data_IF_976435810743
#
_entry.id   IF_976435810743
#
_cell.length_a   1.000
_cell.length_b   1.000
_cell.length_c   1.000
_cell.angle_alpha   90.00
_cell.angle_beta   90.00
_cell.angle_gamma   90.00
#
_symmetry.space_group_name_H-M   'P 1'
#
loop_
_entity.id
_entity.type
_entity.pdbx_description
1 polymer ?
#
# COMPACT_ATOMS: atom_id res chain seq x y z
N UNK A 1 1.45 6.19 -20.13
CA UNK A 1 2.80 6.42 -18.25
C UNK A 1 2.00 6.23 -17.10
N UNK A 2 1.23 7.00 -16.53
CA UNK A 2 0.64 6.71 -15.64
C UNK A 2 -0.13 5.59 -15.13
N UNK A 3 -0.57 4.80 -16.01
CA UNK A 3 -1.02 3.02 -15.35
C UNK A 3 0.16 2.33 -15.71
N UNK A 4 0.56 2.42 -16.59
CA UNK A 4 2.44 1.31 -16.43
C UNK A 4 3.19 1.54 -15.13
N UNK A 5 3.11 2.61 -14.68
CA UNK A 5 3.92 3.26 -13.41
C UNK A 5 2.69 2.39 -12.06
N UNK A 6 1.79 2.70 -12.28
CA UNK A 6 1.17 1.77 -10.64
C UNK A 6 1.02 0.50 -11.07
N UNK A 7 0.68 -0.10 -12.52
CA UNK A 7 1.12 -1.78 -12.87
C UNK A 7 2.85 -2.41 -11.89
N UNK A 8 3.28 -1.54 -12.48
CA UNK A 8 4.77 -1.45 -12.04
C UNK A 8 5.29 -1.42 -10.37
N UNK A 9 4.54 -0.69 -9.92
CA UNK A 9 4.62 -0.19 -8.27
C UNK A 9 4.05 -1.68 -7.62
N UNK A 10 3.23 -1.80 -7.98
CA UNK A 10 1.86 -3.08 -7.48
C UNK A 10 2.66 -4.27 -7.70
N UNK A 11 4.29 -4.84 -8.76
CA UNK A 11 4.03 -5.93 -9.28
C UNK A 11 5.54 -5.78 -7.92
N UNK A 12 6.41 -4.85 -7.46
CA UNK A 12 7.37 -4.64 -7.15
C UNK A 12 7.06 -4.91 -5.52
N UNK A 13 5.65 -3.78 -5.30
CA UNK A 13 5.12 -4.40 -3.65
C UNK A 13 5.34 -5.70 -3.47
N UNK A 14 4.44 -6.58 -4.56
CA UNK A 14 3.84 -7.93 -4.32
C UNK A 14 5.05 -8.81 -3.99
N UNK A 15 6.68 -8.52 -5.45
CA UNK A 15 8.01 -9.25 -5.06
C UNK A 15 8.16 -9.03 -4.16
N UNK A 16 8.25 -7.59 -3.71
CA UNK A 16 8.86 -7.69 -2.04
C UNK A 16 8.09 -8.44 -0.79
N UNK A 17 6.98 -8.37 -1.07
CA UNK A 17 6.64 -8.96 -0.04
C UNK A 17 6.47 -10.57 -0.23
N UNK A 18 6.42 -11.15 -0.91
CA UNK A 18 6.66 -12.64 -1.65
C UNK A 18 7.99 -12.78 -1.19
N UNK A 19 8.98 -11.77 -0.83
CA UNK A 19 10.58 -12.12 -0.88
C UNK A 19 10.83 -11.94 0.57
N UNK A 20 10.25 -11.21 1.56
CA UNK A 20 10.49 -10.75 2.97
C UNK A 20 9.85 -12.38 3.86
N UNK A 21 8.43 -12.85 2.85
CA UNK A 21 7.46 -14.00 3.38
C UNK A 21 8.10 -15.16 3.27
N UNK A 22 9.14 -15.30 1.84
CA UNK A 22 9.71 -16.85 1.58
C UNK A 22 10.95 -16.91 2.61
N UNK A 23 11.64 -15.38 2.92
CA UNK A 23 13.09 -15.44 3.88
C UNK A 23 12.69 -15.30 5.40
N UNK A 24 11.50 -15.02 5.86
CA UNK A 24 11.02 -14.68 7.19
C UNK A 24 10.70 -16.57 7.59
N UNK A 25 10.13 -17.20 6.13
CA UNK A 25 9.05 -18.49 6.72
C UNK A 25 10.56 -19.46 6.44
N UNK A 26 11.59 -18.96 5.71
CA UNK A 26 12.65 -20.59 6.24
C UNK A 26 13.36 -19.63 7.35
N UNK A 27 13.78 -18.71 7.82
CA UNK A 27 14.14 -18.77 9.35
C UNK A 27 13.47 -19.37 10.39
N UNK A 28 11.80 -18.89 10.23
CA UNK A 28 10.74 -19.52 11.39
C UNK A 28 10.89 -21.41 11.19
N UNK A 29 11.17 -22.20 9.87
CA UNK A 29 11.31 -23.10 10.04
C UNK A 29 12.38 -23.90 10.28
N UNK A 30 13.61 -23.25 10.27
CA UNK A 30 14.63 -23.46 10.90
C UNK A 30 14.71 -23.74 12.25
N UNK A 31 13.81 -22.75 12.87
CA UNK A 31 14.15 -22.52 14.42
C UNK A 31 12.80 -23.42 14.61
N UNK A 32 11.98 -23.99 14.07
CA UNK A 32 10.92 -25.44 14.77
C UNK A 32 11.64 -26.76 14.23
N UNK A 33 12.25 -26.59 13.28
CA UNK A 33 12.82 -28.10 12.74
C UNK A 33 14.42 -28.55 13.06
N UNK A 34 15.37 -27.95 13.11
CA UNK A 34 16.31 -27.94 13.59
C UNK A 34 16.99 -27.51 14.69
N UNK A 35 16.25 -26.12 15.50
CA UNK A 35 16.43 -25.62 16.95
C UNK A 35 15.65 -26.44 18.05
N UNK A 36 14.16 -26.94 17.66
CA UNK A 36 12.79 -27.29 18.33
C UNK A 36 12.86 -25.81 19.02
N UNK A 37 13.07 -24.78 18.71
CA UNK A 37 12.77 -23.61 19.52
C UNK A 37 11.89 -22.75 19.00
N UNK A 38 10.94 -22.23 19.71
CA UNK A 38 9.65 -20.95 18.93
C UNK A 38 11.22 -19.78 18.70
N UNK A 39 10.30 -19.80 17.04
CA UNK A 39 10.57 -18.55 16.25
C UNK A 39 10.64 -17.42 16.79
N UNK A 40 11.77 -16.27 17.36
CA UNK A 40 12.12 -15.16 17.43
C UNK A 40 10.45 -14.23 16.60
N UNK A 41 9.66 -13.17 17.81
CA UNK A 41 8.42 -12.89 17.63
C UNK A 41 9.22 -11.40 16.50
N UNK A 42 10.65 -11.33 16.30
CA UNK A 42 10.88 -9.91 14.86
C UNK A 42 10.26 -10.80 13.76
N UNK A 43 10.60 -11.79 13.66
CA UNK A 43 10.63 -12.84 12.45
C UNK A 43 9.19 -13.05 12.26
N UNK A 44 8.32 -13.24 12.80
CA UNK A 44 7.03 -13.69 13.13
C UNK A 44 6.43 -12.36 13.03
N UNK A 45 6.55 -11.11 13.24
CA UNK A 45 6.36 -9.90 12.83
C UNK A 45 6.30 -9.79 11.35
N UNK A 46 7.31 -9.73 11.11
CA UNK A 46 7.31 -9.18 9.58
C UNK A 46 7.42 -10.02 8.54
N UNK A 47 7.03 -11.59 9.03
CA UNK A 47 5.85 -12.69 8.32
C UNK A 47 4.43 -12.32 8.02
N UNK A 48 4.05 -11.74 9.42
CA UNK A 48 2.91 -11.37 9.17
C UNK A 48 2.33 -10.26 8.57
N UNK A 49 3.57 -9.33 8.23
CA UNK A 49 3.49 -7.87 7.69
C UNK A 49 3.37 -8.20 6.47
N UNK A 50 3.95 -9.34 5.85
CA UNK A 50 3.99 -9.74 4.66
C UNK A 50 2.92 -10.27 4.11
N UNK A 51 2.37 -11.35 4.66
CA UNK A 51 0.87 -11.95 4.53
C UNK A 51 -0.12 -10.68 4.72
N UNK A 52 -0.26 -9.63 5.67
CA UNK A 52 -1.06 -8.57 5.81
C UNK A 52 -0.92 -7.58 4.10
N UNK A 53 0.16 -7.85 3.74
CA UNK A 53 0.98 -6.78 2.53
C UNK A 53 0.09 -7.51 1.24
N UNK A 54 -0.14 -8.99 1.27
CA UNK A 54 -0.19 -9.56 0.08
C UNK A 54 -1.75 -9.42 -0.31
N UNK A 55 -2.23 -9.68 0.80
CA UNK A 55 -3.83 -8.98 1.23
C UNK A 55 -4.52 -8.15 0.92
N UNK A 56 -3.43 -7.08 1.03
CA UNK A 56 -4.15 -5.45 1.00
C UNK A 56 -4.08 -5.39 -0.42
N UNK A 57 -2.79 -5.96 -1.06
CA UNK A 57 -2.80 -5.95 -2.71
C UNK A 57 -3.72 -6.03 -3.55
N UNK A 58 -4.33 -7.56 -2.67
CA UNK A 58 -5.21 -8.51 -3.09
C UNK A 58 -6.90 -7.00 -3.55
N UNK A 59 -7.07 -6.71 -1.69
CA UNK A 59 -7.92 -6.02 -1.72
C UNK A 59 -7.89 -4.61 -2.40
N UNK A 60 -6.80 -3.77 -2.77
CA UNK A 60 -6.62 -2.99 -3.78
C UNK A 60 -6.94 -3.14 -5.29
N UNK A 61 -6.47 -4.16 -5.94
CA UNK A 61 -6.96 -4.32 -7.34
C UNK A 61 -8.20 -4.76 -7.05
N UNK A 62 -8.88 -6.15 -6.04
CA UNK A 62 -9.91 -6.52 -6.51
C UNK A 62 -11.45 -5.46 -6.13
N UNK A 63 -11.16 -4.85 -4.75
CA UNK A 63 -11.93 -3.38 -4.56
C UNK A 63 -12.60 -2.75 -5.91
N UNK A 64 -11.30 -2.20 -6.70
CA UNK A 64 -11.60 -1.85 -7.48
C UNK A 64 -12.40 -1.91 -8.70
N UNK A 65 -12.44 -3.37 -9.03
CA UNK A 65 -13.28 -4.46 -10.15
C UNK A 65 -14.61 -4.55 -9.21
N UNK A 66 -14.78 -5.01 -8.12
CA UNK A 66 -16.03 -5.64 -7.98
C UNK A 66 -17.08 -4.43 -7.41
N UNK A 67 -16.55 -3.46 -6.65
CA UNK A 67 -17.33 -2.41 -6.15
C UNK A 67 -16.75 -1.09 -6.33
N UNK A 68 -16.63 -0.79 -6.95
CA UNK A 68 -16.32 0.95 -7.62
C UNK A 68 -16.97 1.96 -6.73
N UNK A 69 -17.94 2.10 -6.86
CA UNK A 69 -19.27 2.64 -6.06
C UNK A 69 -18.64 2.95 -4.03
N UNK A 70 -18.37 1.83 -3.60
CA UNK A 70 -18.04 1.19 -2.23
C UNK A 70 -16.25 1.73 -1.90
N UNK A 71 -15.16 1.93 -2.88
CA UNK A 71 -13.61 2.60 -2.43
C UNK A 71 -13.92 4.09 -2.04
N UNK A 72 -13.55 3.99 -1.10
CA UNK A 72 -13.46 4.97 -0.08
C UNK A 72 -12.10 5.53 -0.61
N UNK A 73 -11.56 6.28 -1.28
CA UNK A 73 -10.10 6.75 -1.61
C UNK A 73 -9.48 7.06 -0.31
N UNK A 74 -9.80 7.31 0.90
CA UNK A 74 -9.16 7.80 1.93
C UNK A 74 -9.10 6.00 2.76
N UNK A 75 -9.76 5.35 2.33
CA UNK A 75 -9.66 4.24 3.29
C UNK A 75 -8.14 3.32 2.29
N UNK A 76 -8.48 3.47 0.76
CA UNK A 76 -7.48 3.31 -0.03
C UNK A 76 -6.02 3.46 0.91
N UNK A 77 -5.92 4.82 0.96
CA UNK A 77 -5.04 5.69 1.75
C UNK A 77 -4.33 5.32 2.85
N UNK A 78 -5.65 4.94 3.63
CA UNK A 78 -5.27 4.04 5.37
C UNK A 78 -4.68 3.31 5.16
N UNK A 79 -4.99 2.38 4.06
CA UNK A 79 -4.42 0.89 4.25
C UNK A 79 -2.60 0.98 3.18
N UNK A 80 -2.72 1.67 2.69
CA UNK A 80 -1.52 2.12 2.17
C UNK A 80 -0.47 2.44 3.13
N UNK A 81 -1.02 3.59 3.87
CA UNK A 81 -0.23 4.12 5.12
C UNK A 81 -0.08 3.06 6.26
N UNK A 82 -0.91 2.00 6.10
CA UNK A 82 -0.64 0.94 7.38
C UNK A 82 0.03 -0.10 7.29
N UNK A 83 0.46 -0.40 5.70
CA UNK A 83 1.44 -0.88 5.16
C UNK A 83 2.56 -0.35 5.48
N UNK A 84 3.10 0.33 4.97
CA UNK A 84 4.07 1.33 4.99
C UNK A 84 4.62 1.29 6.68
N UNK A 85 3.91 1.75 7.58
CA UNK A 85 4.56 1.55 9.04
C UNK A 85 4.67 0.19 9.74
N UNK A 86 3.77 -0.75 9.10
CA UNK A 86 3.99 -2.20 9.13
C UNK A 86 5.46 -2.89 8.69
N UNK A 87 5.85 -2.45 7.42
CA UNK A 87 7.40 -2.74 7.00
C UNK A 87 8.08 -1.59 8.09
N UNK A 88 7.94 -0.31 7.99
CA UNK A 88 9.06 0.21 8.65
C UNK A 88 8.93 -0.76 10.36
N UNK A 89 8.65 -0.28 11.26
CA UNK A 89 8.45 -1.53 12.44
C UNK A 89 9.27 -2.68 12.24
N UNK A 90 8.42 -3.35 10.63
CA UNK A 90 9.32 -4.45 11.13
C UNK A 90 10.68 -4.69 10.86
N UNK A 91 11.11 -3.86 9.88
CA UNK A 91 12.28 -4.45 9.35
C UNK A 91 13.39 -3.52 10.47
N UNK A 92 12.93 -2.44 11.22
CA UNK A 92 13.50 -1.70 11.86
C UNK A 92 13.72 -3.03 13.50
N UNK A 93 12.61 -3.63 13.54
CA UNK A 93 13.25 -4.31 14.72
C UNK A 93 13.79 -5.47 14.59
N UNK A 94 13.49 -5.97 13.01
CA UNK A 94 14.52 -7.24 12.96
C UNK A 94 16.12 -6.99 12.81
N UNK A 95 16.15 -5.69 12.24
CA UNK A 95 17.70 -5.43 11.94
C UNK A 95 18.24 -4.75 13.64
N UNK A 96 17.61 -4.49 14.72
CA UNK A 96 17.88 -3.58 16.18
C UNK A 96 17.75 -5.06 16.73
N UNK A 97 17.33 -6.16 16.28
CA UNK A 97 17.49 -7.65 16.72
C UNK A 97 19.24 -8.25 16.63
N UNK A 98 19.26 -8.32 15.23
CA UNK A 98 20.61 -8.84 14.08
C UNK A 98 21.95 -8.01 14.92
N UNK A 99 21.28 -6.65 14.88
CA UNK A 99 22.60 -5.56 15.54
C UNK A 99 22.99 -6.01 16.92
N UNK A 100 22.51 -7.09 17.53
CA UNK A 100 22.51 -7.38 18.82
C UNK A 100 22.88 -8.98 19.06
N UNK A 101 23.29 -9.27 17.90
CA UNK A 101 23.26 -10.50 17.73
C UNK A 101 25.02 -11.07 17.63
N UNK A 102 25.96 -11.51 18.58
CA UNK A 102 26.94 -11.34 19.01
C UNK A 102 28.14 -12.19 17.68
N UNK A 103 27.02 -13.41 17.47
CA UNK A 103 27.57 -14.18 16.70
C UNK A 103 26.32 -14.64 14.96
N UNK A 104 26.21 -14.02 13.98
CA UNK A 104 24.92 -14.01 12.88
C UNK A 104 25.91 -14.74 12.09
N UNK A 105 26.13 -16.03 11.65
CA UNK A 105 26.62 -16.86 11.05
C UNK A 105 25.99 -17.95 9.90
N UNK A 106 25.81 -17.89 8.92
CA UNK A 106 25.22 -19.23 8.30
C UNK A 106 24.13 -18.54 7.17
N UNK A 107 23.32 -19.29 6.66
CA UNK A 107 22.46 -19.25 5.37
C UNK A 107 21.24 -18.50 6.06
N UNK A 108 20.76 -19.32 7.70
CA UNK A 108 19.86 -18.53 8.37
C UNK A 108 19.84 -16.93 8.40
N UNK A 109 21.35 -16.50 8.99
CA UNK A 109 21.35 -14.97 9.31
C UNK A 109 21.49 -14.08 8.05
N UNK A 110 22.04 -15.12 6.92
CA UNK A 110 21.80 -14.46 5.49
C UNK A 110 20.38 -13.93 5.27
N UNK A 111 19.58 -15.45 5.41
CA UNK A 111 18.28 -15.36 4.85
C UNK A 111 17.22 -13.95 5.98
N UNK A 112 17.96 -13.72 7.27
CA UNK A 112 17.19 -12.46 8.43
C UNK A 112 17.68 -11.62 7.79
N UNK A 113 19.30 -11.16 7.40
CA UNK A 113 19.66 -9.74 7.02
C UNK A 113 18.97 -9.47 5.44
N UNK A 114 18.56 -10.43 4.54
CA UNK A 114 18.18 -10.33 3.24
C UNK A 114 16.19 -10.05 3.73
N UNK A 115 15.59 -10.71 5.03
CA UNK A 115 14.31 -10.33 5.58
C UNK A 115 14.48 -8.40 5.58
N UNK A 116 15.49 -8.24 5.97
CA UNK A 116 15.52 -6.67 6.32
C UNK A 116 15.36 -5.75 5.43
N UNK A 117 16.62 -6.21 4.27
CA UNK A 117 16.65 -5.85 2.86
C UNK A 117 15.24 -5.64 2.56
N UNK A 118 14.62 -6.45 2.04
CA UNK A 118 13.43 -6.70 1.32
C UNK A 118 12.63 -5.69 2.07
N UNK A 119 12.26 -5.91 3.34
CA UNK A 119 11.37 -5.00 4.28
C UNK A 119 11.54 -3.66 4.06
N UNK A 120 12.58 -3.44 3.98
CA UNK A 120 12.91 -1.96 3.68
C UNK A 120 12.54 -1.44 2.18
N UNK A 121 12.73 -2.81 1.13
CA UNK A 121 12.45 -2.10 0.01
C UNK A 121 10.92 -2.20 0.00
N UNK A 122 10.27 -2.68 0.98
CA UNK A 122 8.64 -2.94 0.79
C UNK A 122 7.91 -1.39 1.31
N UNK A 123 9.07 -1.32 2.53
CA UNK A 123 8.49 0.37 2.44
C UNK A 123 8.58 1.30 2.13
N UNK A 124 9.50 1.06 0.99
CA UNK A 124 9.77 2.27 -0.05
C UNK A 124 8.61 1.75 -0.81
N UNK A 125 8.41 1.07 -1.41
CA UNK A 125 7.50 1.23 -2.15
C UNK A 125 6.27 1.28 -1.64
N UNK A 126 6.16 0.87 -0.25
CA UNK A 126 4.57 1.06 -0.30
C UNK A 126 4.59 2.97 0.27
N UNK A 127 5.54 3.15 0.63
CA UNK A 127 5.27 5.08 0.94
C UNK A 127 5.53 5.74 -0.53
N UNK A 128 5.86 5.33 -1.42
CA UNK A 128 6.03 5.80 -2.57
C UNK A 128 4.70 5.99 -3.50
N UNK A 129 3.82 4.54 -2.89
CA UNK A 129 2.06 4.64 -3.53
C UNK A 129 1.63 5.57 -2.84
N UNK A 130 1.74 5.66 -1.34
CA UNK A 130 0.61 6.28 -0.42
C UNK A 130 1.23 7.87 -0.54
N UNK A 131 2.26 8.42 -1.41
CA UNK A 131 2.25 9.74 -1.93
C UNK A 131 1.64 9.88 -3.18
N UNK A 132 1.56 9.36 -3.66
CA UNK A 132 0.97 9.07 -5.27
C UNK A 132 -0.57 9.29 -4.81
N UNK A 133 -1.04 8.16 -4.01
CA UNK A 133 -2.53 7.83 -3.31
C UNK A 133 -2.77 9.55 -2.98
N UNK A 134 -2.11 10.21 -1.96
CA UNK A 134 -2.36 11.23 -1.28
C UNK A 134 -2.40 12.03 -2.72
N UNK A 135 -1.30 12.39 -3.02
CA UNK A 135 -1.80 13.18 -4.23
C UNK A 135 -2.81 13.22 -4.89
N UNK A 136 -3.36 12.30 -5.43
CA UNK A 136 -4.77 12.20 -6.19
C UNK A 136 -6.03 12.55 -5.64
N UNK A 137 -5.87 12.14 -3.91
CA UNK A 137 -6.94 12.42 -3.20
C UNK A 137 -7.18 13.93 -3.32
N UNK A 138 -5.28 14.74 -2.90
CA UNK A 138 -5.23 16.18 -2.53
C UNK A 138 -5.89 16.90 -4.24
N UNK A 139 -5.29 16.38 -5.14
CA UNK A 139 -5.76 17.08 -6.43
C UNK A 139 -7.38 17.17 -6.61
N UNK A 140 -7.87 15.90 -6.62
CA UNK A 140 -9.29 15.84 -6.67
C UNK A 140 -9.99 16.36 -5.54
N UNK A 141 -9.86 16.94 -4.22
CA UNK A 141 -10.19 17.98 -3.97
C UNK A 141 -9.90 19.61 -4.04
N UNK A 142 -9.03 19.51 -4.83
CA UNK A 142 -8.81 21.13 -5.26
C UNK A 142 -9.03 21.67 -6.69
N UNK A 143 -9.81 20.13 -7.29
CA UNK A 143 -10.58 20.77 -8.44
C UNK A 143 -11.88 21.46 -7.76
N UNK A 144 -12.19 22.57 -8.40
CA UNK A 144 -13.73 23.18 -7.84
C UNK A 144 -14.39 22.67 -9.14
N UNK A 145 -15.01 21.66 -8.95
CA UNK A 145 -15.99 20.66 -9.78
C UNK A 145 -17.30 21.83 -9.71
N UNK A 146 -17.19 22.44 -8.73
CA UNK A 146 -18.82 23.62 -8.41
C UNK A 146 -19.16 24.85 -10.21
N UNK A 147 -17.99 24.44 -10.91
CA UNK A 147 -18.28 25.29 -12.28
C UNK A 147 -18.52 24.16 -13.15
N UNK A 148 -19.52 23.24 -13.17
CA UNK A 148 -20.26 22.07 -14.01
C UNK A 148 -21.78 22.68 -13.73
N UNK A 149 -22.08 23.67 -12.40
CA UNK A 149 -23.53 23.98 -12.89
C UNK A 149 -24.05 25.76 -12.96
N UNK A 150 -22.91 26.13 -13.07
CA UNK A 150 -23.17 27.54 -14.00
C UNK A 150 -23.69 27.68 -15.04
N UNK A 151 -23.30 27.30 -16.18
CA UNK A 151 -23.78 27.10 -17.59
C UNK A 151 -25.32 26.63 -18.01
N UNK A 152 -25.24 25.36 -17.45
CA UNK A 152 -26.63 25.07 -17.05
C UNK A 152 -27.97 26.08 -16.74
N UNK A 153 -27.94 26.35 -15.57
CA UNK A 153 -28.67 27.67 -14.95
C UNK A 153 -28.33 28.86 -15.77
N UNK A 154 -27.76 29.58 -16.18
CA UNK A 154 -27.60 30.51 -17.38
C UNK A 154 -28.35 30.28 -18.44
N UNK A 155 -28.38 29.04 -19.24
CA UNK A 155 -29.02 28.65 -20.14
C UNK A 155 -30.93 28.24 -20.11
N UNK A 156 -30.54 28.21 -18.89
CA UNK A 156 -32.13 27.55 -18.15
C UNK A 156 -32.71 29.06 -17.67
N UNK A 157 -32.33 30.19 -17.73
CA UNK A 157 -32.78 31.46 -17.60
C UNK A 157 -32.70 32.36 -18.21
N UNK A 158 -31.92 31.78 -19.48
CA UNK A 158 -32.41 32.76 -21.31
C UNK A 158 -33.32 31.83 -21.90
N UNK A 159 -33.67 31.03 -21.13
CA UNK A 159 -34.88 30.16 -22.07
C UNK A 159 -36.03 30.23 -21.58
N UNK A 160 -35.77 30.82 -20.09
CA UNK A 160 -36.78 31.41 -19.36
C UNK A 160 -37.73 33.33 -19.68
N UNK A 161 -36.56 34.07 -19.70
CA UNK A 161 -36.84 35.30 -20.68
C UNK A 161 -37.04 35.39 -22.12
N UNK A 162 -36.98 34.88 -22.55
CA UNK A 162 -37.29 34.54 -24.12
C UNK A 162 -38.86 34.10 -24.21
N UNK A 163 -39.30 32.86 -23.26
CA UNK A 163 -40.15 32.09 -23.08
C UNK A 163 -41.50 33.18 -22.66
N UNK A 164 -40.99 34.17 -22.06
CA UNK A 164 -41.83 35.38 -21.39
C UNK A 164 -42.12 36.46 -22.49
N UNK A 165 -41.00 36.71 -23.74
CA UNK A 165 -41.31 37.71 -24.53
C UNK A 165 -42.14 37.43 -25.28
N UNK A 166 -42.29 36.36 -26.14
CA UNK A 166 -42.99 35.57 -27.11
C UNK A 166 -44.54 35.37 -26.64
N UNK A 167 -44.83 35.31 -25.25
CA UNK A 167 -46.58 35.49 -24.80
C UNK A 167 -46.75 36.57 -24.63
N UNK A 168 -46.60 37.83 -24.70
CA UNK A 168 -47.16 39.43 -25.00
C UNK A 168 -47.21 39.96 -25.98
#
# INVERSE_FOLDING_TARGET
>A
MRTGLHIGLRAAQLVSAFATLALTAYVADWYNSETLTASPAQINWLLACSVFSVGSIGYLEGAKRFHPRAFHSFAALCLECINALFYLFGFVYLAAFISRLLFCWGSVCGAARGGVAFGALGFLFWVASAALAAREVIRGRTSPSSLHGAPQLAEALKGKEVAREEGS
#
